data_IF_904985263673
#
_entry.id   IF_904985263673
#
_cell.length_a   1.000
_cell.length_b   1.000
_cell.length_c   1.000
_cell.angle_alpha   90.00
_cell.angle_beta   90.00
_cell.angle_gamma   90.00
#
_symmetry.space_group_name_H-M   'P 1'
#
loop_
_entity.id
_entity.type
_entity.pdbx_description
1 polymer ?
#
# COMPACT_ATOMS: atom_id res chain seq x y z
N UNK A 1 -14.02 -27.86 8.83
CA UNK A 1 -13.96 -27.60 10.39
C UNK A 1 -12.84 -27.83 11.06
N UNK A 2 -11.75 -28.54 10.81
CA UNK A 2 -10.71 -28.51 12.00
C UNK A 2 -9.60 -27.49 12.20
N UNK A 3 -9.57 -26.95 11.15
CA UNK A 3 -8.33 -25.76 11.29
C UNK A 3 -8.73 -24.61 12.37
N UNK A 4 -9.95 -24.10 12.32
CA UNK A 4 -10.78 -23.34 12.97
C UNK A 4 -10.81 -23.54 14.21
N UNK A 5 -10.64 -24.39 14.53
CA UNK A 5 -10.19 -25.14 16.21
C UNK A 5 -9.23 -24.52 16.43
N UNK A 6 -8.04 -25.02 16.11
CA UNK A 6 -6.54 -25.28 15.97
C UNK A 6 -6.19 -23.28 16.14
N UNK A 7 -7.09 -22.64 15.28
CA UNK A 7 -6.71 -21.33 15.52
C UNK A 7 -7.39 -20.76 16.98
N UNK A 8 -8.76 -20.83 17.24
CA UNK A 8 -9.27 -20.50 18.70
C UNK A 8 -8.61 -21.27 19.65
N UNK A 9 -7.57 -22.38 19.71
CA UNK A 9 -6.91 -22.95 20.97
C UNK A 9 -5.31 -21.91 21.05
N UNK A 10 -5.21 -21.71 19.85
CA UNK A 10 -3.84 -20.62 19.80
C UNK A 10 -4.35 -19.18 19.89
N UNK A 11 -5.60 -18.85 20.36
CA UNK A 11 -6.03 -17.59 20.27
C UNK A 11 -6.33 -17.73 22.01
N UNK A 12 -6.87 -18.59 22.40
CA UNK A 12 -7.00 -19.08 24.19
C UNK A 12 -6.06 -18.87 25.20
N UNK A 13 -4.91 -20.10 24.63
CA UNK A 13 -3.91 -19.72 25.15
C UNK A 13 -2.79 -18.51 25.22
N UNK A 14 -2.86 -17.67 24.56
CA UNK A 14 -2.37 -16.34 24.67
C UNK A 14 -3.01 -15.17 25.41
N UNK A 15 -4.15 -15.41 24.93
CA UNK A 15 -5.17 -14.56 25.80
C UNK A 15 -5.26 -14.83 27.57
N UNK A 16 -5.20 -15.88 27.98
CA UNK A 16 -5.28 -16.55 29.32
C UNK A 16 -3.85 -16.17 30.37
N UNK A 17 -3.07 -15.87 29.52
CA UNK A 17 -1.34 -15.35 29.92
C UNK A 17 -1.51 -14.18 30.56
N UNK A 18 -2.30 -12.86 30.19
CA UNK A 18 -2.78 -11.57 30.53
C UNK A 18 -3.63 -11.34 31.54
N UNK A 19 -3.92 -12.29 32.17
CA UNK A 19 -5.00 -11.97 33.47
C UNK A 19 -4.64 -12.20 34.94
N UNK A 20 -3.29 -12.43 35.44
CA UNK A 20 -2.86 -12.42 36.50
C UNK A 20 -1.60 -11.39 36.60
N UNK A 21 -1.69 -10.16 36.76
CA UNK A 21 -1.04 -9.64 37.78
C UNK A 21 -1.75 -7.93 37.87
N UNK A 22 -2.97 -8.29 38.83
CA UNK A 22 -2.76 -6.96 39.52
C UNK A 22 -3.12 -7.24 41.29
N UNK A 23 -1.70 -6.89 41.34
CA UNK A 23 -1.28 -6.41 42.73
C UNK A 23 -0.54 -5.17 42.72
N UNK A 24 -1.60 -4.09 43.07
CA UNK A 24 -0.82 -3.00 42.94
C UNK A 24 -0.89 -2.19 44.59
N UNK A 25 0.12 -2.92 45.22
CA UNK A 25 0.35 -2.11 46.89
C UNK A 25 1.06 -1.15 46.29
N UNK A 26 0.89 0.01 46.99
CA UNK A 26 2.27 1.28 46.84
C UNK A 26 3.07 0.97 48.09
N UNK A 27 4.78 1.53 47.68
CA UNK A 27 5.16 2.47 48.56
C UNK A 27 6.95 2.11 48.23
N UNK A 28 7.31 3.49 48.00
CA UNK A 28 8.82 4.14 48.13
C UNK A 28 10.05 3.21 47.47
N UNK A 29 10.47 4.58 47.11
CA UNK A 29 12.09 4.89 47.06
C UNK A 29 13.37 3.36 46.51
N UNK A 30 13.64 4.24 45.35
CA UNK A 30 15.68 3.79 44.52
C UNK A 30 16.55 3.44 44.88
N UNK A 31 17.27 3.38 43.47
CA UNK A 31 18.62 2.81 43.22
C UNK A 31 18.76 1.96 43.11
N UNK A 32 19.70 0.68 42.41
CA UNK A 32 21.15 0.58 42.12
C UNK A 32 21.00 -0.59 40.84
N UNK A 33 22.03 -0.57 40.26
CA UNK A 33 22.48 -1.16 39.01
C UNK A 33 22.20 -2.97 38.84
N UNK A 34 22.21 -3.49 37.71
CA UNK A 34 22.31 -4.53 37.16
C UNK A 34 20.87 -5.54 36.61
N UNK A 35 20.90 -5.67 35.61
CA UNK A 35 21.59 -6.52 34.64
C UNK A 35 21.31 -6.38 33.37
N UNK A 36 21.94 -7.11 32.35
CA UNK A 36 22.31 -6.78 30.61
C UNK A 36 21.01 -7.97 30.62
N UNK A 37 19.91 -8.15 30.25
CA UNK A 37 19.32 -9.54 29.73
C UNK A 37 18.82 -9.01 28.60
N UNK A 38 20.02 -9.47 27.98
CA UNK A 38 19.78 -9.61 26.41
C UNK A 38 18.99 -10.91 26.11
N UNK A 39 18.56 -10.58 24.76
CA UNK A 39 17.21 -11.72 23.98
C UNK A 39 16.89 -12.49 24.29
N UNK A 40 15.54 -12.04 24.16
CA UNK A 40 14.24 -13.31 23.53
C UNK A 40 13.33 -12.69 23.13
N UNK A 41 13.00 -11.61 23.08
CA UNK A 41 11.93 -10.57 22.20
C UNK A 41 12.29 -10.27 20.80
N UNK A 42 13.54 -10.32 20.27
CA UNK A 42 14.17 -9.99 19.06
C UNK A 42 13.22 -10.77 17.91
N UNK A 43 13.38 -11.73 17.83
CA UNK A 43 12.44 -12.72 16.85
C UNK A 43 11.11 -12.66 16.50
N UNK A 44 10.31 -11.99 17.79
CA UNK A 44 8.80 -12.89 18.23
C UNK A 44 8.52 -10.86 17.73
N UNK A 45 9.28 -10.06 17.88
CA UNK A 45 8.92 -8.46 17.05
C UNK A 45 9.33 -8.55 15.44
N UNK A 46 10.32 -9.69 15.13
CA UNK A 46 10.66 -9.55 13.67
C UNK A 46 9.37 -10.36 13.11
N UNK A 47 8.94 -11.47 13.36
CA UNK A 47 7.96 -12.40 13.08
C UNK A 47 6.48 -11.73 13.14
N UNK A 48 6.42 -10.64 14.28
CA UNK A 48 4.99 -10.12 14.64
C UNK A 48 5.16 -9.30 13.68
N UNK A 49 6.30 -8.29 13.43
CA UNK A 49 6.64 -7.03 12.37
C UNK A 49 6.68 -7.75 11.04
N UNK A 50 6.75 -9.14 10.90
CA UNK A 50 7.24 -9.34 9.22
C UNK A 50 5.46 -9.64 8.42
N UNK A 51 5.08 -10.63 9.69
CA UNK A 51 3.53 -10.99 9.32
C UNK A 51 2.23 -9.31 9.55
N UNK A 52 2.66 -8.79 10.59
CA UNK A 52 1.73 -7.56 10.00
C UNK A 52 2.37 -6.58 8.94
N UNK A 53 3.87 -6.61 8.22
CA UNK A 53 4.05 -5.53 7.58
C UNK A 53 3.26 -6.61 6.08
N UNK A 54 3.21 -7.55 5.93
CA UNK A 54 2.71 -8.22 4.62
C UNK A 54 0.84 -8.36 4.97
N UNK A 55 0.36 -8.40 6.20
CA UNK A 55 -1.07 -7.78 6.02
C UNK A 55 -1.36 -6.81 6.25
N UNK A 56 -0.83 -6.05 6.58
CA UNK A 56 -0.24 -4.00 6.37
C UNK A 56 0.36 -3.66 5.55
N UNK A 57 0.90 -4.66 4.65
CA UNK A 57 0.70 -3.62 3.44
C UNK A 57 0.23 -2.68 3.05
N UNK A 58 0.80 -1.26 3.31
CA UNK A 58 -0.29 -0.06 2.52
C UNK A 58 -0.87 -0.38 0.92
N UNK A 59 -1.84 -0.81 1.32
CA UNK A 59 -2.31 -1.29 0.03
C UNK A 59 -2.52 -0.46 -0.74
N UNK A 60 -1.40 -0.62 -1.62
CA UNK A 60 -1.19 0.51 -2.34
C UNK A 60 -2.44 0.79 -3.70
N UNK A 61 -3.69 1.48 -3.59
CA UNK A 61 -4.81 1.43 -4.64
C UNK A 61 -4.04 1.76 -5.27
N UNK A 62 -3.69 1.34 -6.77
CA UNK A 62 -3.13 1.88 -8.50
C UNK A 62 -4.16 1.44 -8.90
N UNK A 63 -4.11 3.06 -9.87
CA UNK A 63 -5.42 2.66 -11.04
C UNK A 63 -4.46 2.74 -12.48
N UNK A 64 -4.15 1.68 -13.38
CA UNK A 64 -3.60 1.53 -14.42
C UNK A 64 -4.12 2.17 -15.70
N UNK A 65 -4.12 3.35 -16.63
CA UNK A 65 -5.06 3.05 -17.87
C UNK A 65 -4.06 2.81 -18.64
N UNK A 66 -4.38 2.18 -19.93
CA UNK A 66 -3.50 2.35 -21.58
C UNK A 66 -3.97 2.99 -22.16
N UNK A 67 -3.72 3.95 -23.08
CA UNK A 67 -4.13 4.43 -24.31
C UNK A 67 -3.80 4.05 -25.49
N UNK A 68 -3.99 3.58 -26.41
CA UNK A 68 -3.17 2.90 -27.72
C UNK A 68 -3.87 4.06 -28.93
N UNK A 69 -2.67 4.49 -29.47
CA UNK A 69 -2.59 5.57 -30.64
C UNK A 69 -3.78 5.55 -32.03
N UNK A 70 -4.70 5.73 -32.36
CA UNK A 70 -5.80 5.27 -33.18
C UNK A 70 -5.19 6.31 -34.79
N UNK A 71 -4.38 5.73 -35.00
CA UNK A 71 -3.76 6.65 -36.62
C UNK A 71 -4.78 7.30 -37.67
N UNK A 72 -6.16 6.63 -37.32
CA UNK A 72 -7.12 7.41 -38.12
C UNK A 72 -7.52 8.74 -38.22
N UNK A 73 -7.75 8.64 -36.61
CA UNK A 73 -8.12 9.86 -36.09
C UNK A 73 -7.45 10.68 -35.03
N UNK A 74 -5.78 10.43 -35.49
CA UNK A 74 -5.02 10.94 -34.99
C UNK A 74 -5.22 11.64 -33.36
N UNK A 75 -5.40 10.60 -32.74
CA UNK A 75 -5.84 10.40 -30.89
C UNK A 75 -5.58 9.15 -29.98
N UNK A 76 -5.72 9.27 -29.26
CA UNK A 76 -5.17 8.58 -28.20
C UNK A 76 -7.03 7.77 -27.64
N UNK A 77 -7.03 6.57 -27.68
CA UNK A 77 -8.47 5.92 -27.19
C UNK A 77 -7.78 4.51 -25.99
N UNK A 78 -8.87 5.06 -24.97
CA UNK A 78 -8.51 4.42 -23.67
C UNK A 78 -8.61 2.52 -24.40
N UNK A 79 -7.69 1.89 -24.02
CA UNK A 79 -7.89 0.31 -24.23
C UNK A 79 -7.84 -0.71 -23.34
N UNK A 80 -7.22 -0.14 -21.99
CA UNK A 80 -7.81 -1.27 -20.72
C UNK A 80 -7.71 -0.57 -19.27
N UNK A 81 -8.26 0.21 -18.28
CA UNK A 81 -8.60 0.37 -16.93
C UNK A 81 -8.35 -0.73 -16.01
N UNK A 82 -7.50 -0.88 -15.40
CA UNK A 82 -7.21 -1.45 -14.26
C UNK A 82 -7.37 -0.87 -12.87
N UNK A 83 -8.40 -1.59 -11.98
CA UNK A 83 -8.49 -0.64 -10.57
C UNK A 83 -7.68 -1.71 -9.82
N UNK A 84 -6.82 -1.46 -9.39
CA UNK A 84 -6.36 -2.82 -8.28
C UNK A 84 -7.13 -1.76 -6.37
N UNK A 85 -8.47 -2.06 -5.99
CA UNK A 85 -9.24 -1.84 -5.32
C UNK A 85 -9.00 -2.13 -4.19
N UNK A 86 -7.64 -2.48 -3.29
CA UNK A 86 -7.75 -3.73 -2.14
C UNK A 86 -7.94 -2.84 -1.11
N UNK A 87 -9.76 -2.40 -0.34
CA UNK A 87 -9.87 -2.31 0.71
C UNK A 87 -10.91 -0.71 0.43
N UNK A 88 -11.59 -0.80 1.88
CA UNK A 88 -12.79 0.01 1.51
C UNK A 88 -12.29 1.80 1.45
N UNK A 89 -11.24 2.37 0.91
CA UNK A 89 -10.38 3.31 1.07
C UNK A 89 -10.08 4.04 -0.38
N UNK A 90 -11.26 4.82 -0.37
CA UNK A 90 -11.16 5.15 -2.25
C UNK A 90 -10.06 6.46 -1.81
N UNK A 91 -9.55 6.96 -0.78
CA UNK A 91 -8.72 8.33 -0.96
C UNK A 91 -7.11 8.33 -1.49
N UNK A 92 -6.67 7.27 -1.64
CA UNK A 92 -4.79 7.31 -2.09
C UNK A 92 -4.92 6.50 -2.96
N UNK A 93 -5.46 6.64 -4.00
CA UNK A 93 -5.20 5.88 -5.01
C UNK A 93 -4.11 6.88 -5.83
N UNK A 94 -3.00 5.72 -6.47
CA UNK A 94 -2.12 6.44 -7.45
C UNK A 94 -2.53 6.11 -8.73
N UNK A 95 -2.63 7.02 -9.58
CA UNK A 95 -2.58 6.40 -10.90
C UNK A 95 -1.62 7.00 -11.50
N UNK A 96 -1.18 5.80 -12.56
CA UNK A 96 -0.60 5.56 -13.54
C UNK A 96 -1.07 5.33 -15.22
N UNK A 97 -1.11 6.18 -16.61
CA UNK A 97 -1.67 6.40 -17.48
C UNK A 97 -0.68 6.07 -18.44
N UNK A 98 -0.54 5.12 -19.09
CA UNK A 98 0.63 5.08 -20.26
C UNK A 98 -0.31 5.21 -21.70
N UNK A 99 0.67 5.91 -22.47
CA UNK A 99 -0.01 6.52 -23.72
C UNK A 99 0.85 5.78 -24.96
N UNK A 100 0.33 5.38 -25.68
CA UNK A 100 1.76 4.70 -26.79
C UNK A 100 2.11 5.57 -27.78
N UNK A 101 3.56 5.35 -27.98
CA UNK A 101 3.93 6.82 -28.37
C UNK A 101 3.91 6.65 -30.40
N UNK A 102 3.10 7.15 -31.18
CA UNK A 102 2.73 6.97 -32.16
C UNK A 102 4.32 6.61 -33.07
N UNK A 103 4.80 7.66 -32.61
CA UNK A 103 7.00 7.55 -33.47
C UNK A 103 7.77 6.48 -32.86
N UNK A 104 6.89 5.43 -31.82
CA UNK A 104 7.54 3.91 -31.57
C UNK A 104 8.89 4.15 -31.13
N UNK A 105 9.51 5.42 -30.18
CA UNK A 105 10.17 5.50 -29.10
C UNK A 105 10.24 5.65 -27.99
N UNK A 106 9.36 4.75 -27.44
CA UNK A 106 9.11 4.70 -26.47
C UNK A 106 7.63 5.19 -26.00
N UNK A 107 6.95 4.67 -25.35
CA UNK A 107 5.48 5.09 -24.84
C UNK A 107 5.43 6.33 -23.49
N UNK A 108 4.58 7.39 -23.66
CA UNK A 108 4.43 8.51 -22.43
C UNK A 108 3.33 7.87 -21.74
N UNK A 109 3.83 8.32 -20.45
CA UNK A 109 3.54 8.13 -18.87
C UNK A 109 3.01 9.90 -18.60
N UNK A 110 1.89 9.38 -17.72
CA UNK A 110 0.97 10.32 -16.72
C UNK A 110 1.01 9.81 -15.27
N UNK A 111 1.51 9.92 -14.56
CA UNK A 111 1.24 9.57 -13.28
C UNK A 111 0.89 11.05 -12.11
N UNK A 112 -0.78 10.38 -11.59
CA UNK A 112 -1.23 11.03 -10.23
C UNK A 112 -0.86 10.43 -8.93
N UNK A 113 0.19 11.18 -8.21
CA UNK A 113 0.77 10.99 -7.00
C UNK A 113 -0.29 10.47 -5.98
N UNK A 114 -0.54 10.19 -4.51
CA UNK A 114 -1.69 10.28 -3.67
C UNK A 114 -2.20 11.76 -2.88
N UNK A 115 -1.40 12.37 -3.57
CA UNK A 115 -1.10 14.21 -2.81
C UNK A 115 -2.16 14.67 -4.22
N UNK A 116 -2.32 14.40 -5.54
CA UNK A 116 -2.85 14.78 -6.52
C UNK A 116 -1.84 15.59 -7.53
N UNK A 117 -0.68 15.25 -6.71
CA UNK A 117 0.07 15.85 -7.86
C UNK A 117 0.75 15.43 -9.23
N UNK A 118 0.30 16.01 -10.34
CA UNK A 118 0.75 15.66 -11.79
C UNK A 118 1.94 15.38 -12.04
N UNK A 119 2.72 14.70 -12.46
CA UNK A 119 4.02 13.99 -13.35
C UNK A 119 3.76 13.69 -14.66
N UNK A 120 4.13 14.11 -16.00
CA UNK A 120 3.87 13.81 -17.34
C UNK A 120 5.57 13.62 -17.56
N UNK A 121 5.62 12.18 -18.44
CA UNK A 121 6.84 12.00 -19.18
C UNK A 121 6.55 11.98 -20.62
N UNK A 122 6.88 13.21 -20.88
CA UNK A 122 6.18 13.24 -22.56
C UNK A 122 7.11 14.54 -22.98
N UNK A 123 7.22 15.06 -24.07
CA UNK A 123 7.17 16.34 -24.99
C UNK A 123 6.13 17.10 -24.22
N UNK A 124 7.05 18.45 -24.01
CA UNK A 124 6.03 19.69 -23.33
C UNK A 124 4.85 19.95 -23.89
N UNK A 125 4.33 20.05 -25.69
CA UNK A 125 3.74 20.05 -26.46
C UNK A 125 2.72 19.13 -26.15
N UNK A 126 2.69 18.04 -25.84
CA UNK A 126 1.67 16.99 -25.35
C UNK A 126 1.17 16.57 -24.23
N UNK A 127 1.76 17.97 -23.13
CA UNK A 127 1.31 17.36 -21.43
C UNK A 127 0.08 17.84 -21.24
N UNK A 128 -0.56 19.01 -21.89
CA UNK A 128 -1.87 19.04 -21.44
C UNK A 128 -2.95 18.13 -22.21
N UNK A 129 -2.75 18.08 -23.32
CA UNK A 129 -3.57 17.07 -24.04
C UNK A 129 -3.61 15.51 -23.29
N UNK A 130 -2.44 15.08 -23.01
CA UNK A 130 -2.29 14.37 -22.20
C UNK A 130 -3.03 13.59 -20.86
N UNK A 131 -3.19 15.20 -19.99
CA UNK A 131 -3.38 15.36 -18.63
C UNK A 131 -5.37 15.33 -18.86
N UNK A 132 -5.62 16.04 -20.06
CA UNK A 132 -6.99 16.11 -20.12
C UNK A 132 -7.46 15.02 -20.94
N UNK A 133 -6.76 14.22 -21.23
CA UNK A 133 -7.11 12.46 -21.49
C UNK A 133 -7.38 11.94 -20.62
N UNK A 134 -6.47 11.91 -19.54
CA UNK A 134 -6.61 11.39 -18.49
C UNK A 134 -7.36 12.01 -17.51
N UNK A 135 -7.65 13.14 -17.24
CA UNK A 135 -8.90 13.80 -16.17
C UNK A 135 -10.53 13.38 -17.01
N UNK A 136 -10.09 13.02 -18.00
CA UNK A 136 -11.68 12.53 -19.06
C UNK A 136 -11.93 11.19 -18.44
N UNK A 137 -11.00 10.60 -17.84
CA UNK A 137 -11.38 9.05 -17.74
C UNK A 137 -11.07 9.02 -16.45
N UNK A 138 -11.19 9.71 -15.44
CA UNK A 138 -11.04 9.61 -13.89
C UNK A 138 -11.90 9.46 -13.55
#
# INVERSE_FOLDING_TARGET
MKKAILLIIVLSTVFSSQVFSQKHNKHFYNHSHASHNQNLNFAGGFIAGLLLNDFFAPSINQREMYFVYNYKNNNWRLKKDIRNDFGFHFKNTRLIARFENPNGRGDFFVKINRHGRWFVDAPKKLTQILKRKVRRNL
#
